data_IF_020046800782
#
_entry.id   IF_020046800782
#
_cell.length_a   1.000
_cell.length_b   1.000
_cell.length_c   1.000
_cell.angle_alpha   90.00
_cell.angle_beta   90.00
_cell.angle_gamma   90.00
#
_symmetry.space_group_name_H-M   'P 1'
#
loop_
_entity.id
_entity.type
_entity.pdbx_description
1 polymer ?
#
# COMPACT_ATOMS: atom_id res chain seq x y z
N UNK A 1 16.31 -15.34 -2.47
CA UNK A 1 16.04 -14.65 -1.23
C UNK A 1 15.89 -13.04 -1.70
N UNK A 2 16.68 -12.28 -1.72
CA UNK A 2 16.67 -10.86 -2.50
C UNK A 2 15.50 -11.11 -3.68
N UNK A 3 15.39 -11.71 -4.71
CA UNK A 3 14.49 -11.27 -6.21
C UNK A 3 12.92 -11.34 -4.85
N UNK A 4 12.49 -11.96 -3.99
CA UNK A 4 11.17 -11.82 -3.62
C UNK A 4 11.39 -10.55 -2.80
N UNK A 5 11.93 -10.64 -2.18
CA UNK A 5 12.20 -9.76 -1.18
C UNK A 5 11.53 -8.37 -1.86
N UNK A 6 12.55 -7.84 -3.16
CA UNK A 6 12.53 -6.26 -3.60
C UNK A 6 11.38 -6.89 -4.77
N UNK A 7 10.58 -7.87 -5.06
CA UNK A 7 9.32 -7.70 -5.46
C UNK A 7 8.53 -7.86 -4.63
N UNK A 8 8.42 -7.81 -3.04
CA UNK A 8 6.97 -7.63 -2.49
C UNK A 8 7.36 -5.96 -2.09
N UNK A 9 8.85 -5.26 -1.81
CA UNK A 9 9.02 -3.81 -2.55
C UNK A 9 7.97 -3.50 -3.14
N UNK A 10 8.37 -3.74 -4.58
CA UNK A 10 7.87 -3.64 -5.90
C UNK A 10 6.41 -3.26 -5.69
N UNK A 11 5.78 -4.64 -5.12
CA UNK A 11 4.21 -4.70 -5.03
C UNK A 11 3.61 -3.64 -4.12
N UNK A 12 4.43 -3.69 -2.77
CA UNK A 12 4.03 -2.57 -1.93
C UNK A 12 4.02 -1.85 -1.81
N UNK A 13 4.77 -0.95 -2.79
CA UNK A 13 4.98 0.46 -3.36
C UNK A 13 3.83 0.80 -4.30
N UNK A 14 3.54 -0.32 -5.32
CA UNK A 14 2.47 -0.34 -6.13
C UNK A 14 1.13 -0.31 -5.71
N UNK A 15 0.94 -1.14 -4.93
CA UNK A 15 -0.78 -1.17 -4.54
C UNK A 15 -0.90 -0.09 -3.26
N UNK A 16 0.03 0.59 -2.46
CA UNK A 16 -0.20 1.65 -1.53
C UNK A 16 -0.52 2.93 -2.66
N UNK A 17 -0.04 3.28 -3.68
CA UNK A 17 -0.93 4.14 -4.52
C UNK A 17 -1.59 4.04 -5.65
N UNK A 18 -2.16 2.47 -5.80
CA UNK A 18 -3.34 2.51 -6.05
C UNK A 18 -4.52 2.55 -5.07
N UNK A 19 -4.14 1.54 -4.10
CA UNK A 19 -5.14 2.17 -2.77
C UNK A 19 -5.45 3.60 -2.58
N UNK A 20 -4.77 4.64 -2.56
CA UNK A 20 -5.09 6.18 -2.30
C UNK A 20 -5.60 6.46 -3.58
N UNK A 21 -5.20 6.12 -5.03
CA UNK A 21 -5.42 6.69 -6.22
C UNK A 21 -7.30 6.29 -6.54
N UNK A 22 -7.41 5.33 -6.28
CA UNK A 22 -9.19 4.43 -6.30
C UNK A 22 -10.02 5.50 -5.66
N UNK A 23 -9.59 6.05 -4.18
CA UNK A 23 -10.18 6.15 -3.73
C UNK A 23 -10.37 7.85 -4.02
N UNK A 24 -9.54 8.91 -4.31
CA UNK A 24 -9.11 9.86 -5.27
C UNK A 24 -10.15 10.21 -6.79
N UNK A 25 -9.93 8.97 -7.52
CA UNK A 25 -10.74 8.87 -8.88
C UNK A 25 -12.59 9.19 -8.25
N UNK A 26 -12.58 7.80 -7.13
CA UNK A 26 -13.93 8.12 -7.10
C UNK A 26 -14.71 9.37 -6.45
N UNK A 27 -13.61 10.22 -5.85
CA UNK A 27 -13.89 11.24 -4.71
C UNK A 27 -13.85 12.32 -6.03
N UNK A 28 -13.15 12.01 -7.28
CA UNK A 28 -13.71 13.04 -8.06
C UNK A 28 -15.29 12.88 -9.36
N UNK A 29 -15.02 11.48 -9.03
CA UNK A 29 -16.63 11.03 -9.90
C UNK A 29 -17.63 11.33 -9.41
N UNK A 30 -17.91 10.88 -7.83
CA UNK A 30 -19.23 11.22 -7.26
C UNK A 30 -19.09 12.62 -6.39
N UNK A 31 -20.62 12.76 -5.98
CA UNK A 31 -21.10 14.36 -5.60
C UNK A 31 -20.85 13.57 -3.85
N UNK A 32 -20.69 14.58 -3.24
CA UNK A 32 -20.57 14.50 -1.51
C UNK A 32 -21.83 13.97 -0.70
N UNK A 33 -22.89 13.57 -1.94
CA UNK A 33 -24.24 13.07 -0.91
C UNK A 33 -23.83 11.38 -1.59
N UNK A 34 -23.59 10.93 -2.68
CA UNK A 34 -23.33 9.29 -2.77
C UNK A 34 -22.04 9.06 -2.67
N UNK A 35 -21.17 9.77 -2.36
CA UNK A 35 -19.40 9.32 -2.10
C UNK A 35 -19.57 8.32 -1.08
N UNK A 36 -20.40 8.28 0.19
CA UNK A 36 -20.64 6.92 1.29
C UNK A 36 -20.85 5.98 0.59
N UNK A 37 -21.63 6.15 -0.09
CA UNK A 37 -22.56 4.96 -0.42
C UNK A 37 -21.36 4.13 -1.93
N UNK A 38 -20.57 4.76 -2.33
CA UNK A 38 -19.50 4.36 -3.30
C UNK A 38 -18.44 3.69 -2.69
N UNK A 39 -17.88 4.72 -1.65
CA UNK A 39 -16.88 3.67 -0.97
C UNK A 39 -17.08 2.80 -0.27
N UNK A 40 -18.44 2.67 0.32
CA UNK A 40 -18.82 1.42 1.17
C UNK A 40 -18.84 0.33 -0.05
N UNK A 41 -19.67 0.47 -1.37
CA UNK A 41 -19.27 -0.64 -2.33
C UNK A 41 -18.07 -0.88 -2.58
N UNK A 42 -16.96 -0.16 -3.00
CA UNK A 42 -15.79 -0.59 -2.93
C UNK A 42 -14.55 -1.27 -1.96
N UNK A 43 -15.53 -1.67 -0.63
CA UNK A 43 -14.85 -2.23 0.67
C UNK A 43 -15.68 -4.11 -0.17
N UNK A 44 -15.92 -3.92 -0.92
CA UNK A 44 -16.95 -5.27 -1.00
C UNK A 44 -15.87 -6.18 -1.55
N UNK A 45 -15.20 -5.69 -2.42
CA UNK A 45 -13.99 -6.73 -3.25
C UNK A 45 -13.27 -6.97 -2.17
N UNK A 46 -12.52 -5.77 -1.57
CA UNK A 46 -11.84 -6.11 -0.36
C UNK A 46 -12.09 -7.24 0.47
N UNK A 47 -13.34 -7.28 1.18
CA UNK A 47 -13.92 -8.53 1.94
C UNK A 47 -13.59 -9.83 1.53
N UNK A 48 -14.30 -9.70 0.29
CA UNK A 48 -14.21 -10.94 -0.36
C UNK A 48 -12.91 -11.13 -0.84
N UNK A 49 -11.55 -10.35 -1.20
CA UNK A 49 -10.41 -10.88 -1.31
C UNK A 49 -10.06 -11.37 0.08
N UNK A 50 -10.05 -10.63 0.82
CA UNK A 50 -9.49 -11.15 2.38
C UNK A 50 -10.23 -12.08 3.10
N UNK A 51 -11.54 -12.82 2.55
CA UNK A 51 -12.39 -14.08 2.92
C UNK A 51 -11.41 -15.42 2.06
N UNK A 52 -11.09 -14.98 0.77
CA UNK A 52 -10.86 -15.91 -0.49
C UNK A 52 -9.45 -16.25 -0.29
N UNK A 53 -8.66 -15.09 0.06
CA UNK A 53 -7.22 -14.86 -0.28
C UNK A 53 -6.41 -16.27 0.44
N UNK A 54 -6.75 -16.76 2.06
CA UNK A 54 -6.49 -17.50 2.90
C UNK A 54 -7.12 -19.36 1.89
N UNK A 55 -7.91 -19.30 1.38
CA UNK A 55 -8.25 -20.06 1.30
C UNK A 55 -7.77 -20.65 0.42
N UNK A 56 -7.97 -19.58 -1.01
CA UNK A 56 -6.97 -19.68 -2.47
C UNK A 56 -5.03 -20.14 -1.96
N UNK A 57 -4.90 -19.38 -1.49
CA UNK A 57 -3.36 -19.20 -0.59
C UNK A 57 -3.41 -20.55 -0.32
N UNK A 58 -3.95 -21.16 0.74
CA UNK A 58 -3.53 -22.72 1.28
C UNK A 58 -4.05 -23.68 0.26
N UNK A 59 -5.01 -23.75 -0.45
CA UNK A 59 -5.16 -24.92 -1.77
C UNK A 59 -3.97 -24.59 -2.43
N UNK A 60 -3.83 -23.38 -2.98
CA UNK A 60 -2.26 -23.20 -3.93
C UNK A 60 -0.88 -23.74 -2.84
N UNK A 61 -0.90 -23.74 -1.94
CA UNK A 61 0.35 -24.15 -0.81
C UNK A 61 0.27 -25.80 -0.96
N UNK A 62 -0.74 -26.71 -0.69
CA UNK A 62 -1.22 -27.57 -0.35
C UNK A 62 -1.14 -28.81 -2.07
N UNK A 63 -1.73 -28.01 -2.54
CA UNK A 63 -1.59 -28.88 -4.09
C UNK A 63 -0.76 -28.54 -4.80
N UNK A 64 -0.03 -27.32 -4.77
CA UNK A 64 0.62 -26.76 -5.61
C UNK A 64 1.82 -26.35 -5.19
N UNK A 65 3.00 -25.59 -5.69
CA UNK A 65 4.26 -24.81 -5.52
C UNK A 65 3.85 -23.31 -4.85
N UNK A 66 4.00 -23.12 -3.92
CA UNK A 66 4.20 -21.80 -3.19
C UNK A 66 4.20 -20.05 -4.01
N UNK A 67 5.15 -21.16 -5.32
CA UNK A 67 5.19 -19.49 -6.37
C UNK A 67 3.62 -19.57 -6.71
N UNK A 68 2.80 -20.37 -7.08
CA UNK A 68 1.59 -20.00 -7.87
C UNK A 68 0.78 -19.08 -7.16
N UNK A 69 0.85 -18.70 -5.47
CA UNK A 69 0.29 -17.20 -5.15
C UNK A 69 0.73 -16.56 -5.52
N UNK A 70 2.01 -15.92 -6.36
CA UNK A 70 2.50 -15.10 -7.13
C UNK A 70 1.55 -14.83 -8.27
N UNK A 71 1.93 -16.18 -9.11
CA UNK A 71 1.71 -16.43 -10.37
C UNK A 71 -0.02 -16.00 -10.92
N UNK A 72 -1.08 -16.74 -9.92
CA UNK A 72 -2.29 -15.98 -9.74
C UNK A 72 -2.73 -14.43 -9.99
N UNK A 73 -1.96 -13.67 -9.71
CA UNK A 73 -2.69 -12.48 -9.67
C UNK A 73 -1.91 -11.93 -10.60
N UNK A 74 -1.04 -12.35 -11.45
CA UNK A 74 -0.66 -12.11 -12.83
C UNK A 74 -1.95 -11.61 -13.61
N UNK A 75 -2.15 -12.38 -14.06
CA UNK A 75 -3.26 -12.61 -14.69
C UNK A 75 -4.54 -11.21 -14.36
N UNK A 76 -4.58 -11.64 -13.38
CA UNK A 76 -5.91 -10.67 -12.89
C UNK A 76 -5.46 -8.70 -12.69
N UNK A 77 -4.03 -8.86 -12.57
CA UNK A 77 -3.56 -7.41 -12.21
C UNK A 77 -3.02 -6.92 -13.86
N UNK A 78 -3.23 -7.74 -14.91
CA UNK A 78 -2.63 -7.71 -16.39
C UNK A 78 -4.55 -7.24 -16.64
N UNK A 79 -5.49 -7.60 -16.69
CA UNK A 79 -6.91 -7.93 -16.94
C UNK A 79 -7.28 -6.25 -16.43
N UNK A 80 -7.29 -6.04 -14.74
CA UNK A 80 -7.00 -4.64 -14.72
C UNK A 80 -6.61 -3.54 -14.91
N UNK A 81 -4.97 -3.77 -15.21
CA UNK A 81 -4.20 -2.96 -16.17
C UNK A 81 -4.84 -2.58 -17.70
N UNK A 82 -5.26 -3.40 -18.12
CA UNK A 82 -6.26 -3.00 -19.27
C UNK A 82 -7.80 -2.61 -19.16
N UNK A 83 -8.59 -2.93 -18.49
CA UNK A 83 -9.63 -2.39 -18.30
C UNK A 83 -9.99 -0.63 -17.78
N UNK A 84 -8.28 -0.51 -16.86
CA UNK A 84 -7.82 0.92 -16.38
C UNK A 84 -7.74 1.69 -17.47
N UNK A 85 -6.71 1.51 -18.77
CA UNK A 85 -6.05 1.82 -20.15
C UNK A 85 -7.52 2.25 -21.29
N UNK A 86 -8.59 1.48 -21.60
CA UNK A 86 -9.88 0.95 -22.15
C UNK A 86 -10.97 2.52 -21.43
N UNK A 87 -11.12 2.54 -20.16
CA UNK A 87 -12.02 2.62 -19.36
C UNK A 87 -11.96 3.99 -18.69
N UNK A 88 -10.61 4.05 -17.98
CA UNK A 88 -10.44 5.14 -17.15
C UNK A 88 -9.90 6.79 -18.34
N UNK A 89 -10.65 7.40 -18.81
CA UNK A 89 -10.43 8.44 -19.21
C UNK A 89 -10.58 9.56 -18.44
N UNK A 90 -9.42 9.71 -17.71
CA UNK A 90 -8.79 10.93 -17.04
C UNK A 90 -8.99 12.34 -17.51
N UNK A 91 -9.51 13.33 -17.31
CA UNK A 91 -8.63 15.02 -18.08
C UNK A 91 -7.56 15.28 -17.72
N UNK A 92 -6.42 15.30 -18.84
CA UNK A 92 -5.00 15.13 -18.08
C UNK A 92 -5.11 16.75 -18.13
N UNK A 93 -4.71 16.79 -16.33
CA UNK A 93 -4.26 18.06 -15.83
C UNK A 93 -2.71 18.58 -17.09
N UNK A 94 -2.68 19.63 -17.56
CA UNK A 94 -1.78 20.02 -18.84
C UNK A 94 -0.54 20.47 -17.74
N UNK A 95 -0.35 20.01 -16.35
CA UNK A 95 0.81 20.46 -15.55
C UNK A 95 1.93 20.02 -16.17
N UNK A 96 2.98 20.18 -16.26
CA UNK A 96 4.23 19.75 -16.26
C UNK A 96 5.16 19.07 -14.86
N UNK A 97 5.21 17.67 -15.06
CA UNK A 97 5.52 16.67 -13.72
C UNK A 97 6.81 17.59 -13.14
N UNK A 98 7.39 17.97 -13.83
CA UNK A 98 8.51 19.51 -12.86
C UNK A 98 7.77 20.39 -12.08
N UNK A 99 6.50 20.38 -12.58
CA UNK A 99 5.70 22.01 -11.75
C UNK A 99 5.10 21.29 -10.50
N UNK A 100 4.61 20.06 -10.81
CA UNK A 100 3.57 18.78 -9.64
C UNK A 100 4.73 18.59 -8.79
N UNK A 101 5.90 18.10 -9.13
CA UNK A 101 7.01 17.98 -7.90
C UNK A 101 7.67 19.14 -7.62
N UNK A 102 7.60 20.12 -7.89
CA UNK A 102 7.86 21.41 -6.63
C UNK A 102 7.01 22.19 -5.94
N UNK A 103 5.55 21.46 -5.82
CA UNK A 103 4.97 21.72 -4.97
C UNK A 103 4.59 20.52 -3.75
N UNK A 104 5.14 19.26 -4.12
CA UNK A 104 5.09 18.29 -3.14
C UNK A 104 6.62 18.29 -2.07
N UNK A 105 6.01 18.55 -1.10
CA UNK A 105 7.23 18.44 0.18
C UNK A 105 7.75 16.78 0.47
N UNK A 106 8.93 17.03 -0.40
CA UNK A 106 9.63 15.79 -0.46
C UNK A 106 9.79 15.58 1.09
N UNK A 107 10.65 16.50 1.91
CA UNK A 107 10.90 16.07 2.93
C UNK A 107 9.74 15.77 3.93
N UNK A 108 9.14 16.51 4.30
CA UNK A 108 7.53 15.95 5.14
C UNK A 108 7.19 14.37 4.44
N UNK A 109 7.47 14.21 3.50
CA UNK A 109 7.09 13.03 2.67
C UNK A 109 7.58 11.66 3.11
N UNK A 110 9.02 12.05 3.15
CA UNK A 110 10.41 11.33 3.57
C UNK A 110 10.32 11.01 4.84
N UNK A 111 10.31 12.00 5.85
CA UNK A 111 10.02 12.32 7.30
C UNK A 111 9.23 10.76 7.93
N UNK A 112 7.94 11.31 7.46
CA UNK A 112 6.78 10.77 7.45
C UNK A 112 6.78 9.34 7.19
N UNK A 113 6.88 8.85 5.97
CA UNK A 113 7.22 7.66 5.67
C UNK A 113 8.67 6.56 5.94
N UNK A 114 9.31 7.31 6.45
CA UNK A 114 10.65 6.47 7.21
C UNK A 114 10.42 6.63 8.71
N UNK A 115 9.54 7.30 9.45
CA UNK A 115 8.75 7.45 10.47
C UNK A 115 8.04 6.13 10.88
N UNK A 116 6.97 6.11 9.45
CA UNK A 116 5.85 5.25 10.16
C UNK A 116 6.72 3.68 9.54
N UNK A 117 7.29 3.70 8.68
CA UNK A 117 8.13 2.08 8.43
C UNK A 117 8.59 2.24 9.54
N UNK A 118 9.84 2.59 10.19
CA UNK A 118 10.53 2.43 11.47
C UNK A 118 10.24 1.58 12.65
N UNK A 119 8.24 2.56 12.72
CA UNK A 119 7.61 1.99 13.82
C UNK A 119 6.66 0.84 13.39
N UNK A 120 6.28 0.87 12.60
CA UNK A 120 5.13 -0.47 12.11
C UNK A 120 6.18 -1.17 12.03
N UNK A 121 7.05 -1.72 11.51
CA UNK A 121 8.04 -2.73 11.25
C UNK A 121 7.93 -3.87 12.68
N UNK A 122 9.27 -3.10 13.67
CA UNK A 122 9.47 -3.23 14.98
C UNK A 122 7.77 -4.24 15.96
N UNK A 123 6.50 -3.35 15.30
CA UNK A 123 5.07 -4.29 15.95
C UNK A 123 5.23 -5.16 15.33
N UNK A 124 5.44 -5.47 13.98
CA UNK A 124 4.80 -6.87 13.32
C UNK A 124 5.76 -7.98 13.96
N UNK A 125 6.83 -7.77 14.13
CA UNK A 125 7.65 -9.04 15.12
C UNK A 125 8.13 -9.08 16.40
N UNK A 126 7.38 -8.05 17.14
CA UNK A 126 7.38 -8.15 18.81
C UNK A 126 6.76 -8.65 18.89
N UNK A 127 7.47 -9.28 20.55
CA UNK A 127 6.81 -10.79 21.10
C UNK A 127 6.60 -11.91 20.12
N UNK A 128 6.99 -11.93 18.77
CA UNK A 128 7.23 -13.22 17.90
C UNK A 128 8.46 -13.79 17.09
N UNK A 129 9.21 -12.53 16.73
CA UNK A 129 10.46 -13.07 16.46
C UNK A 129 11.65 -12.62 17.12
N UNK A 130 11.33 -11.48 17.76
CA UNK A 130 11.99 -10.87 18.83
C UNK A 130 11.43 -10.51 20.24
N UNK A 131 12.18 -10.93 21.26
CA UNK A 131 11.34 -10.18 22.64
C UNK A 131 11.21 -9.36 22.31
N UNK A 132 9.97 -8.14 23.10
CA UNK A 132 9.84 -6.64 23.35
C UNK A 132 11.08 -5.75 24.08
N UNK A 133 11.84 -6.25 25.12
CA UNK A 133 12.66 -5.84 25.71
C UNK A 133 13.91 -5.96 24.59
N UNK A 134 14.05 -6.93 23.46
CA UNK A 134 15.07 -6.47 22.72
C UNK A 134 15.67 -5.30 22.34
N UNK A 135 16.80 -4.82 22.07
CA UNK A 135 17.37 -3.97 21.14
C UNK A 135 17.26 -3.49 19.89
N UNK A 136 16.29 -4.81 19.12
CA UNK A 136 16.23 -4.47 18.02
C UNK A 136 14.58 -4.52 17.49
N UNK A 137 13.68 -4.62 18.59
CA UNK A 137 12.68 -3.83 18.68
C UNK A 137 12.72 -2.45 19.70
N UNK A 138 13.00 -2.59 20.29
CA UNK A 138 12.59 -0.84 20.49
C UNK A 138 14.10 -0.27 20.23
N UNK A 139 14.77 0.23 19.39
CA UNK A 139 15.82 0.74 18.64
C UNK A 139 14.78 1.16 17.54
N UNK A 140 14.40 0.30 16.79
CA UNK A 140 13.49 0.93 15.55
C UNK A 140 12.12 1.65 15.99
N UNK A 141 11.71 1.41 17.12
CA UNK A 141 10.24 1.86 17.90
C UNK A 141 10.93 3.37 18.25
N UNK A 142 11.66 3.43 18.76
CA UNK A 142 12.10 4.90 19.72
C UNK A 142 12.51 5.55 18.62
N UNK A 143 13.26 5.41 17.18
CA UNK A 143 13.87 6.16 16.27
C UNK A 143 12.51 6.41 15.72
N UNK A 144 11.26 5.47 15.23
CA UNK A 144 10.69 5.91 14.48
C UNK A 144 9.64 6.94 15.32
N UNK A 145 9.39 6.69 16.60
CA UNK A 145 8.69 8.06 17.10
C UNK A 145 8.95 9.30 17.30
N UNK A 146 10.49 9.22 17.91
CA UNK A 146 11.57 10.45 17.68
C UNK A 146 11.42 10.84 16.10
N UNK A 147 11.32 10.25 14.80
CA UNK A 147 11.01 11.02 13.72
C UNK A 147 9.90 11.28 13.30
N UNK A 148 8.64 11.24 13.95
CA UNK A 148 7.75 11.35 13.47
C UNK A 148 7.18 12.49 14.46
N UNK A 149 7.45 13.00 15.68
CA UNK A 149 8.00 13.59 16.49
C UNK A 149 8.37 15.01 15.69
N UNK A 150 9.68 14.84 15.31
CA UNK A 150 10.39 15.50 14.31
C UNK A 150 9.63 15.97 13.21
N UNK A 151 9.17 15.17 12.57
CA UNK A 151 8.04 15.92 11.69
C UNK A 151 6.94 16.61 11.98
N UNK A 152 6.17 16.21 13.21
CA UNK A 152 5.24 17.55 13.73
C UNK A 152 5.38 18.57 14.01
N UNK A 153 6.82 18.62 14.10
CA UNK A 153 7.88 20.24 14.53
C UNK A 153 7.98 20.71 13.33
N UNK A 154 8.32 20.04 11.96
CA UNK A 154 8.65 20.76 10.85
C UNK A 154 7.83 21.45 9.67
N UNK A 155 6.10 20.59 9.74
CA UNK A 155 5.01 20.61 9.56
C UNK A 155 4.19 22.00 10.17
#
# INVERSE_FOLDING_TARGET
MAVLISGRVIQGLGAGGLDVLDDIILADLTTLKERPLYLGLMVIPVAIGSILGPILGGILAQYATWRWIGWVNLPITAVNAALVVIFLKIRSLQESFRQRSKRLDWLGLLLFTIGCTLTATPLAWAGVMYPWSSWKTLLPLLLGVAVLLAFTVYE
#
